data_IF_183033607877
#
_entry.id   IF_183033607877
#
_cell.length_a   1.000
_cell.length_b   1.000
_cell.length_c   1.000
_cell.angle_alpha   90.00
_cell.angle_beta   90.00
_cell.angle_gamma   90.00
#
_symmetry.space_group_name_H-M   'P 1'
#
loop_
_entity.id
_entity.type
_entity.pdbx_description
1 polymer ?
#
# COMPACT_ATOMS: atom_id res chain seq x y z
N UNK A 1 20.20 -62.04 16.02
CA UNK A 1 20.89 -60.95 17.17
C UNK A 1 21.40 -60.25 16.25
N UNK A 2 20.40 -58.88 16.22
CA UNK A 2 20.45 -57.27 16.92
C UNK A 2 21.87 -57.37 17.08
N UNK A 3 22.15 -55.83 16.61
CA UNK A 3 22.98 -54.52 16.41
C UNK A 3 24.05 -54.65 14.64
N UNK A 4 24.40 -52.60 14.67
CA UNK A 4 23.76 -51.76 15.07
C UNK A 4 24.29 -50.70 13.91
N UNK A 5 22.99 -49.75 14.11
CA UNK A 5 23.09 -48.36 13.14
C UNK A 5 24.58 -47.75 13.49
N UNK A 6 24.93 -47.00 12.14
CA UNK A 6 25.24 -45.86 12.60
C UNK A 6 24.74 -45.16 10.85
N UNK A 7 23.90 -44.24 10.81
CA UNK A 7 22.89 -43.53 9.77
C UNK A 7 23.80 -42.17 10.23
N UNK A 8 24.67 -41.54 9.72
CA UNK A 8 25.21 -40.30 9.51
C UNK A 8 24.62 -39.30 9.53
N UNK A 9 23.79 -38.60 10.47
CA UNK A 9 23.11 -37.34 10.46
C UNK A 9 23.77 -35.54 9.80
N UNK A 10 23.93 -35.33 8.61
CA UNK A 10 24.11 -34.48 8.23
C UNK A 10 23.43 -33.32 8.00
N UNK A 11 24.39 -32.50 9.48
CA UNK A 11 23.01 -31.36 9.73
C UNK A 11 23.28 -30.16 8.85
N UNK A 12 22.31 -30.17 8.16
CA UNK A 12 22.02 -29.09 7.26
C UNK A 12 21.98 -27.93 8.11
N UNK A 13 23.04 -27.26 8.21
CA UNK A 13 22.75 -26.11 8.81
C UNK A 13 22.31 -24.91 7.94
N UNK A 14 20.96 -24.67 7.64
CA UNK A 14 20.32 -23.66 6.45
C UNK A 14 20.86 -22.40 7.49
N UNK A 15 22.22 -21.57 6.70
CA UNK A 15 22.36 -20.39 7.19
C UNK A 15 21.42 -19.32 6.63
N UNK A 16 20.34 -18.83 7.54
CA UNK A 16 19.14 -18.06 7.22
C UNK A 16 20.29 -16.44 7.90
N UNK A 17 21.26 -16.24 6.64
CA UNK A 17 21.07 -14.94 5.94
C UNK A 17 20.10 -14.25 6.14
N UNK A 18 19.33 -13.14 6.96
CA UNK A 18 18.58 -12.21 6.68
C UNK A 18 19.02 -11.34 5.41
N UNK A 19 19.12 -11.09 4.36
CA UNK A 19 19.50 -10.43 3.05
C UNK A 19 18.67 -9.30 3.49
N UNK A 20 19.77 -8.49 3.84
CA UNK A 20 18.98 -6.94 4.17
C UNK A 20 18.75 -6.53 3.26
N UNK A 21 17.33 -6.54 2.72
CA UNK A 21 17.05 -6.00 1.92
C UNK A 21 17.19 -4.63 2.15
N UNK A 22 17.91 -3.82 1.34
CA UNK A 22 17.50 -1.96 1.82
C UNK A 22 16.12 -2.11 0.88
N UNK A 23 15.07 -1.48 1.78
CA UNK A 23 13.37 -1.39 1.27
C UNK A 23 13.52 -0.56 -0.10
N UNK A 24 13.52 -0.82 -1.00
CA UNK A 24 13.11 -0.08 -2.18
C UNK A 24 11.73 0.45 -2.12
N UNK A 25 11.93 2.08 -1.76
CA UNK A 25 11.11 2.74 -1.70
C UNK A 25 10.41 3.06 -2.98
N UNK A 26 9.25 2.72 -2.89
CA UNK A 26 8.52 2.42 -4.09
C UNK A 26 7.28 3.50 -4.11
N UNK A 27 7.71 4.73 -4.20
CA UNK A 27 6.52 5.35 -4.33
C UNK A 27 6.47 6.03 -5.93
N UNK A 28 5.14 5.97 -6.31
CA UNK A 28 4.51 6.31 -7.28
C UNK A 28 3.27 7.38 -7.85
N UNK A 29 3.76 8.51 -8.50
CA UNK A 29 3.05 9.54 -8.79
C UNK A 29 2.84 9.74 -10.23
N UNK A 30 1.84 9.65 -10.46
CA UNK A 30 1.14 10.31 -11.69
C UNK A 30 1.80 11.62 -12.17
N UNK A 31 2.50 11.85 -13.03
CA UNK A 31 2.92 13.65 -13.55
C UNK A 31 1.95 13.86 -14.97
N UNK A 32 1.17 12.67 -15.15
CA UNK A 32 0.13 13.14 -16.22
C UNK A 32 -0.75 12.47 -16.17
N UNK A 33 -2.32 12.31 -16.63
CA UNK A 33 -3.42 11.55 -16.79
C UNK A 33 -2.84 10.63 -17.43
N UNK A 34 -3.16 9.09 -17.61
CA UNK A 34 -2.78 8.60 -18.43
C UNK A 34 -1.70 7.50 -18.01
N UNK A 35 -0.49 8.02 -17.45
CA UNK A 35 0.66 7.31 -16.94
C UNK A 35 0.24 6.03 -16.46
N UNK A 36 0.60 4.52 -16.62
CA UNK A 36 0.99 3.80 -15.69
C UNK A 36 1.74 3.61 -14.58
N UNK A 37 1.07 3.32 -13.53
CA UNK A 37 1.91 3.18 -12.05
C UNK A 37 2.60 1.86 -12.32
N UNK A 38 3.87 1.38 -11.79
CA UNK A 38 4.24 0.33 -11.71
C UNK A 38 4.84 0.12 -9.96
N UNK A 39 4.33 -1.08 -9.74
CA UNK A 39 5.24 -1.71 -8.17
C UNK A 39 6.02 -3.01 -8.67
N UNK A 40 7.26 -2.95 -8.40
CA UNK A 40 7.78 -4.44 -8.61
C UNK A 40 7.50 -4.81 -7.27
N UNK A 41 6.97 -5.83 -6.75
CA UNK A 41 6.40 -6.70 -5.29
C UNK A 41 6.61 -8.46 -5.29
N UNK A 42 6.81 -8.50 -3.94
CA UNK A 42 6.67 -9.91 -3.56
C UNK A 42 5.13 -10.93 -3.60
N UNK A 43 5.25 -11.16 -4.71
CA UNK A 43 3.55 -12.48 -3.97
C UNK A 43 4.20 -13.38 -3.60
N UNK A 44 3.53 -14.28 -2.24
CA UNK A 44 3.71 -15.31 -2.00
C UNK A 44 2.56 -16.46 -1.81
N UNK A 45 2.20 -17.64 -2.74
CA UNK A 45 1.88 -18.32 -2.74
C UNK A 45 2.26 -19.29 -2.11
N UNK A 46 1.60 -20.26 -0.82
CA UNK A 46 1.67 -21.18 -0.63
C UNK A 46 3.27 -21.68 0.01
N UNK A 47 3.69 -20.47 0.52
CA UNK A 47 5.09 -20.41 0.97
C UNK A 47 6.08 -20.10 0.03
N UNK A 48 5.64 -20.36 -1.59
CA UNK A 48 6.48 -19.23 -2.32
C UNK A 48 6.66 -17.86 -2.76
N UNK A 49 7.38 -17.85 -2.88
CA UNK A 49 7.55 -16.22 -3.28
C UNK A 49 8.10 -16.28 -4.91
N UNK A 50 7.29 -14.73 -5.10
CA UNK A 50 6.94 -15.06 -7.12
C UNK A 50 7.89 -13.35 -6.71
N UNK A 51 8.55 -13.30 -8.00
CA UNK A 51 7.96 -11.71 -8.32
C UNK A 51 7.44 -11.48 -9.39
N UNK A 52 6.41 -10.52 -9.11
CA UNK A 52 5.78 -9.83 -9.67
C UNK A 52 5.77 -8.38 -9.80
N UNK A 53 4.89 -7.77 -11.36
CA UNK A 53 4.82 -6.20 -11.36
C UNK A 53 3.47 -6.34 -11.60
N UNK A 54 2.74 -5.36 -10.57
CA UNK A 54 1.65 -4.59 -10.20
C UNK A 54 1.85 -3.11 -10.99
N UNK A 55 0.81 -3.23 -12.26
CA UNK A 55 0.61 -2.05 -13.01
C UNK A 55 -0.92 -1.48 -13.13
N UNK A 56 -1.05 -0.30 -11.99
CA UNK A 56 -2.44 0.38 -12.22
C UNK A 56 -2.30 1.40 -13.61
N UNK A 57 -3.46 1.30 -14.19
CA UNK A 57 -4.23 1.97 -15.49
C UNK A 57 -5.02 3.20 -15.04
N UNK A 58 -4.88 4.40 -14.66
CA UNK A 58 -5.28 5.25 -14.54
C UNK A 58 -6.34 6.14 -15.76
N UNK A 59 -7.56 6.43 -15.52
CA UNK A 59 -8.21 6.65 -16.83
C UNK A 59 -8.92 7.94 -16.29
N UNK A 60 -9.01 8.82 -17.08
CA UNK A 60 -9.98 10.38 -16.64
C UNK A 60 -10.17 10.46 -18.28
N UNK A 61 -11.64 10.71 -17.64
CA UNK A 61 -12.91 11.18 -18.20
C UNK A 61 -12.47 12.55 -19.00
N UNK A 62 -12.40 12.58 -20.45
CA UNK A 62 -11.84 13.63 -21.34
C UNK A 62 -13.04 14.87 -20.94
N UNK A 63 -14.24 14.50 -20.47
CA UNK A 63 -15.50 14.90 -20.96
C UNK A 63 -15.99 15.62 -19.54
N UNK A 64 -15.61 14.99 -18.89
CA UNK A 64 -15.78 15.36 -17.17
C UNK A 64 -14.46 15.93 -16.18
N UNK A 65 -13.38 15.20 -16.39
CA UNK A 65 -12.45 16.15 -16.05
C UNK A 65 -11.96 15.46 -14.58
N UNK A 66 -13.19 14.84 -14.05
CA UNK A 66 -13.07 14.57 -12.91
C UNK A 66 -13.23 12.86 -12.20
N UNK A 67 -13.73 11.96 -13.01
CA UNK A 67 -13.76 10.63 -13.05
C UNK A 67 -12.76 10.02 -13.26
N UNK A 68 -11.48 9.77 -12.59
CA UNK A 68 -11.11 8.32 -12.69
C UNK A 68 -11.22 7.09 -12.02
N UNK A 69 -10.88 6.66 -13.33
CA UNK A 69 -11.29 4.92 -13.24
C UNK A 69 -9.82 4.42 -13.33
N UNK A 70 -10.00 3.23 -12.73
CA UNK A 70 -9.00 2.42 -12.54
C UNK A 70 -8.87 1.13 -12.95
N UNK A 71 -7.70 0.11 -13.57
CA UNK A 71 -8.02 -1.17 -14.21
C UNK A 71 -6.49 -1.73 -13.34
N UNK A 72 -6.34 -2.56 -12.79
CA UNK A 72 -5.10 -3.26 -12.31
C UNK A 72 -4.74 -4.55 -12.94
N UNK A 73 -3.48 -4.38 -13.25
CA UNK A 73 -3.07 -5.83 -13.96
C UNK A 73 -2.15 -6.16 -13.09
N UNK A 74 -1.84 -7.72 -13.20
CA UNK A 74 -0.54 -8.15 -12.28
C UNK A 74 0.18 -9.28 -13.50
N UNK A 75 1.07 -8.54 -13.18
CA UNK A 75 2.23 -9.09 -14.24
C UNK A 75 3.20 -9.62 -14.11
N UNK A 76 3.51 -11.57 -14.65
CA UNK A 76 4.67 -11.91 -13.88
C UNK A 76 4.98 -12.84 -15.40
N UNK A 77 6.12 -13.62 -14.99
CA UNK A 77 7.09 -14.46 -16.00
C UNK A 77 6.13 -15.31 -16.64
N UNK A 78 4.90 -15.60 -16.40
CA UNK A 78 3.96 -16.81 -16.65
C UNK A 78 2.77 -15.85 -17.44
N UNK A 79 2.29 -15.03 -16.92
CA UNK A 79 0.89 -14.60 -17.19
C UNK A 79 1.02 -13.46 -16.86
N UNK A 80 0.38 -12.13 -17.64
CA UNK A 80 -0.52 -11.22 -17.15
C UNK A 80 -2.36 -11.39 -17.26
N UNK A 81 -2.85 -10.28 -15.90
CA UNK A 81 -4.08 -10.72 -15.70
C UNK A 81 -4.60 -9.34 -14.63
N UNK A 82 -5.37 -9.43 -15.53
CA UNK A 82 -6.74 -8.05 -14.83
C UNK A 82 -7.13 -8.81 -13.59
N UNK A 83 -6.69 -7.83 -12.53
CA UNK A 83 -7.01 -8.15 -11.25
C UNK A 83 -8.01 -7.65 -10.58
N UNK A 84 -8.39 -6.17 -11.12
CA UNK A 84 -9.01 -5.24 -10.76
C UNK A 84 -9.40 -4.69 -12.04
N UNK A 85 -11.01 -4.48 -12.00
CA UNK A 85 -11.64 -3.58 -13.21
C UNK A 85 -12.23 -2.15 -12.22
N UNK A 86 -12.09 -1.17 -13.10
CA UNK A 86 -12.55 0.14 -13.07
C UNK A 86 -13.59 -0.34 -12.00
N UNK A 87 -14.96 -1.16 -11.92
CA UNK A 87 -16.28 -0.93 -11.02
C UNK A 87 -15.93 -1.49 -9.75
N UNK A 88 -15.23 -2.23 -9.72
CA UNK A 88 -14.39 -2.24 -8.36
C UNK A 88 -13.11 -1.49 -7.88
N UNK A 89 -12.59 -0.80 -8.45
CA UNK A 89 -11.32 0.44 -7.93
C UNK A 89 -11.74 1.41 -7.84
N UNK A 90 -10.79 1.90 -7.07
CA UNK A 90 -11.14 2.96 -5.97
C UNK A 90 -11.00 4.21 -7.08
N UNK A 91 -12.28 4.89 -6.81
CA UNK A 91 -12.42 6.46 -7.70
C UNK A 91 -11.56 7.47 -7.28
N UNK A 92 -10.93 8.50 -8.46
CA UNK A 92 -10.31 9.26 -8.12
C UNK A 92 -8.68 9.30 -7.66
N UNK A 93 -8.01 8.03 -7.72
CA UNK A 93 -6.33 7.84 -7.64
C UNK A 93 -5.74 8.49 -7.77
N UNK A 94 -4.87 9.26 -7.62
CA UNK A 94 -3.87 10.15 -7.42
C UNK A 94 -2.42 9.22 -7.32
N UNK A 95 -2.54 8.98 -6.14
CA UNK A 95 -0.62 8.76 -5.75
C UNK A 95 -1.66 7.10 -5.29
N UNK A 96 -0.10 6.55 -5.15
CA UNK A 96 -0.13 5.23 -4.34
C UNK A 96 1.23 4.68 -4.07
N UNK A 97 1.36 4.39 -2.80
CA UNK A 97 2.51 3.47 -2.36
C UNK A 97 2.52 2.11 -1.77
N UNK A 98 3.48 0.90 -2.29
CA UNK A 98 3.52 -0.11 -1.78
C UNK A 98 4.48 -0.01 -0.36
N UNK A 99 3.92 -1.58 0.30
CA UNK A 99 4.79 -1.56 1.80
C UNK A 99 5.85 -2.41 1.05
N UNK A 100 7.48 -2.15 1.76
CA UNK A 100 8.19 -3.19 1.79
C UNK A 100 8.16 -4.54 1.25
N UNK A 101 7.06 -4.71 2.72
CA UNK A 101 6.91 -6.30 2.87
C UNK A 101 5.78 -6.62 1.55
N UNK A 102 5.48 -6.38 0.88
CA UNK A 102 4.84 -6.60 -0.57
C UNK A 102 3.01 -7.04 0.09
N UNK A 103 2.80 -6.80 1.51
CA UNK A 103 1.42 -6.76 2.03
C UNK A 103 0.48 -5.91 2.22
N UNK A 104 0.80 -4.42 1.69
CA UNK A 104 -0.20 -3.87 1.87
C UNK A 104 0.13 -2.68 0.96
N UNK A 105 -0.79 -2.04 0.76
CA UNK A 105 -0.79 -0.76 -0.41
C UNK A 105 -1.26 -0.03 0.24
N UNK A 106 -1.38 1.38 0.42
CA UNK A 106 -2.06 2.65 0.65
C UNK A 106 -1.93 3.77 -0.90
N UNK A 107 -3.32 4.12 -0.57
CA UNK A 107 -3.32 4.63 -2.01
C UNK A 107 -4.41 6.21 -1.87
N UNK A 108 -3.53 7.22 -2.68
CA UNK A 108 -4.70 8.23 -1.88
C UNK A 108 -5.66 8.41 -3.16
N UNK A 109 -7.06 8.63 -2.62
CA UNK A 109 -8.28 9.04 -3.21
C UNK A 109 -8.91 9.93 -3.09
N UNK A 110 -9.89 10.67 -3.85
CA UNK A 110 -10.74 11.84 -3.73
C UNK A 110 -11.78 11.84 -4.09
N UNK A 111 -13.00 12.43 -3.66
CA UNK A 111 -14.42 12.16 -4.02
C UNK A 111 -14.67 14.05 -3.48
N UNK A 112 -15.62 14.59 -4.28
CA UNK A 112 -15.87 15.54 -3.96
C UNK A 112 -15.24 16.62 -3.57
N UNK A 113 -14.01 17.02 -4.05
CA UNK A 113 -12.56 17.47 -3.82
C UNK A 113 -12.12 17.19 -2.05
N UNK A 114 -12.48 16.23 -1.34
CA UNK A 114 -11.91 15.67 0.04
C UNK A 114 -11.12 14.57 -0.08
N UNK A 115 -9.72 14.09 0.10
CA UNK A 115 -9.27 13.29 -0.12
C UNK A 115 -8.64 12.42 1.28
N UNK A 116 -8.50 11.29 1.19
CA UNK A 116 -8.05 10.63 1.96
C UNK A 116 -7.30 9.43 1.13
N UNK A 117 -7.00 8.57 2.48
CA UNK A 117 -5.95 7.77 2.12
C UNK A 117 -6.63 6.14 2.67
N UNK A 118 -6.89 5.13 1.35
CA UNK A 118 -6.98 3.75 1.80
C UNK A 118 -5.85 2.93 1.95
N UNK A 119 -6.27 2.07 2.48
CA UNK A 119 -4.60 1.15 2.57
C UNK A 119 -5.45 -0.16 2.57
N UNK A 120 -4.67 -0.89 1.80
CA UNK A 120 -5.49 -2.24 0.71
C UNK A 120 -4.53 -3.63 1.02
N UNK A 121 -5.20 -4.40 1.54
CA UNK A 121 -4.59 -5.83 1.47
C UNK A 121 -3.94 -6.49 0.29
N UNK A 122 -2.59 -6.73 -0.28
CA UNK A 122 -2.41 -6.69 -1.75
C UNK A 122 -2.51 -8.17 -1.68
N UNK A 123 -2.48 -9.01 -0.46
CA UNK A 123 -2.52 -10.51 -0.37
C UNK A 123 -4.30 -10.70 -0.54
N UNK A 124 -5.14 -10.59 -0.56
CA UNK A 124 -6.53 -10.69 -0.52
C UNK A 124 -6.51 -9.70 -2.02
N UNK A 125 -5.50 -8.89 -2.99
CA UNK A 125 -5.77 -8.44 -4.27
C UNK A 125 -5.33 -10.07 -4.91
N UNK A 126 -4.32 -10.12 -4.58
CA UNK A 126 -3.31 -11.23 -5.55
C UNK A 126 -4.17 -12.73 -5.44
N UNK A 127 -4.71 -13.54 -3.99
CA UNK A 127 -5.16 -14.50 -3.65
C UNK A 127 -6.84 -14.52 -4.45
N UNK A 128 -7.53 -13.15 -4.50
CA UNK A 128 -9.02 -13.27 -4.62
C UNK A 128 -9.67 -12.26 -5.66
N UNK A 129 -8.28 -11.41 -6.38
CA UNK A 129 -8.87 -10.56 -7.36
C UNK A 129 -9.41 -9.42 -6.32
N UNK A 130 -10.00 -9.23 -5.24
CA UNK A 130 -10.58 -8.63 -4.42
C UNK A 130 -10.16 -7.16 -3.66
N UNK A 131 -10.58 -6.22 -4.05
CA UNK A 131 -10.30 -5.12 -3.55
C UNK A 131 -10.34 -4.83 -1.79
N UNK A 132 -9.66 -5.56 -0.85
CA UNK A 132 -9.98 -5.31 0.27
C UNK A 132 -9.03 -4.26 1.27
N UNK A 133 -9.81 -3.38 2.16
CA UNK A 133 -9.52 -2.48 2.62
C UNK A 133 -9.76 -2.59 4.33
N UNK A 134 -8.37 -2.08 4.62
CA UNK A 134 -8.04 -2.69 6.28
C UNK A 134 -7.74 -1.53 7.08
N UNK A 135 -7.60 0.12 6.65
CA UNK A 135 -8.02 0.88 7.10
C UNK A 135 -8.36 2.27 5.69
N UNK A 136 -8.81 3.24 6.40
CA UNK A 136 -9.10 4.48 5.88
C UNK A 136 -8.67 5.52 6.87
N UNK A 137 -8.01 6.44 6.15
CA UNK A 137 -7.47 7.64 7.09
C UNK A 137 -7.79 8.96 5.90
N UNK A 138 -9.09 9.46 6.78
CA UNK A 138 -9.55 10.53 6.93
C UNK A 138 -9.71 11.63 7.16
N UNK A 139 -8.64 12.70 7.18
CA UNK A 139 -8.48 13.91 8.11
C UNK A 139 -9.31 14.76 7.94
N UNK A 140 -10.92 14.87 7.25
CA UNK A 140 -11.57 15.85 6.95
C UNK A 140 -11.95 16.95 8.21
N UNK A 141 -11.53 17.94 7.78
CA UNK A 141 -11.87 18.62 7.00
C UNK A 141 -10.59 19.08 6.40
N UNK A 142 -9.52 18.61 6.51
CA UNK A 142 -8.24 18.37 5.88
C UNK A 142 -7.64 17.83 4.60
N UNK A 143 -6.59 17.68 4.27
CA UNK A 143 -5.92 17.05 3.50
C UNK A 143 -4.69 16.12 3.93
N UNK A 144 -4.68 14.93 3.15
CA UNK A 144 -3.81 13.71 3.27
C UNK A 144 -3.63 13.05 2.36
N UNK A 145 -1.85 12.59 2.17
CA UNK A 145 -1.19 12.34 0.93
C UNK A 145 -0.21 11.13 1.74
N UNK A 146 -0.45 10.07 0.99
CA UNK A 146 0.77 8.95 1.62
C UNK A 146 1.85 9.19 0.72
N UNK A 147 3.27 9.07 1.72
CA UNK A 147 4.48 9.41 1.08
C UNK A 147 5.23 7.93 0.82
N UNK A 148 5.05 7.23 1.87
CA UNK A 148 6.18 6.17 1.79
C UNK A 148 5.80 5.40 2.91
N UNK A 149 6.22 3.89 3.01
CA UNK A 149 6.27 2.62 4.03
C UNK A 149 7.76 2.77 5.11
N UNK A 150 7.87 3.33 5.83
CA UNK A 150 8.72 3.24 7.38
C UNK A 150 8.71 2.15 8.05
N UNK A 151 9.34 0.98 8.60
CA UNK A 151 9.38 0.27 9.83
C UNK A 151 8.45 -0.03 9.57
N UNK A 152 7.11 -0.40 8.71
CA UNK A 152 5.94 -1.27 8.94
C UNK A 152 4.90 0.02 8.98
N UNK A 153 5.47 1.29 9.37
CA UNK A 153 4.01 2.35 9.12
C UNK A 153 4.27 3.32 8.28
N UNK A 154 2.56 3.59 7.61
CA UNK A 154 2.56 4.16 6.63
C UNK A 154 3.09 5.94 6.65
N UNK A 155 4.28 6.39 6.15
CA UNK A 155 4.23 8.10 6.29
C UNK A 155 3.32 8.42 5.39
N UNK A 156 2.89 9.87 5.95
CA UNK A 156 1.65 10.54 5.58
C UNK A 156 1.79 11.85 5.37
N UNK A 157 1.83 12.74 4.25
CA UNK A 157 1.92 14.70 4.43
C UNK A 157 -0.04 14.67 4.78
N UNK A 158 0.24 15.70 5.90
CA UNK A 158 -1.06 16.06 6.34
C UNK A 158 -1.16 17.43 6.96
N UNK A 159 -2.23 18.20 5.91
CA UNK A 159 -2.11 19.86 6.54
C UNK A 159 -3.18 19.81 7.91
N UNK A 160 -3.57 18.75 8.99
CA UNK A 160 -4.02 18.84 9.94
C UNK A 160 -3.17 17.81 11.12
N UNK A 161 -3.38 18.14 12.16
CA UNK A 161 -2.56 17.38 13.08
C UNK A 161 -3.01 15.95 13.63
N UNK A 162 -2.88 15.16 12.78
CA UNK A 162 -3.64 13.28 13.36
C UNK A 162 -3.10 13.03 14.12
N UNK A 163 -2.39 13.29 14.93
CA UNK A 163 -1.96 12.49 16.47
C UNK A 163 -3.25 12.54 17.31
N UNK A 164 -4.01 13.78 17.43
CA UNK A 164 -5.10 14.00 18.24
C UNK A 164 -6.25 13.07 17.95
N UNK A 165 -6.43 12.51 16.53
CA UNK A 165 -7.07 11.62 16.22
C UNK A 165 -7.42 10.69 16.69
N UNK A 166 -8.62 11.06 17.95
CA UNK A 166 -9.47 9.85 18.63
C UNK A 166 -10.66 9.27 17.97
N UNK A 167 -10.94 8.02 17.98
CA UNK A 167 -11.85 7.45 16.69
C UNK A 167 -12.82 7.83 17.06
N UNK A 168 -13.54 9.11 17.42
CA UNK A 168 -14.87 9.56 18.27
C UNK A 168 -14.79 11.18 18.08
N UNK A 169 -13.45 11.57 17.41
CA UNK A 169 -13.61 13.29 17.82
C UNK A 169 -13.60 13.36 15.92
N UNK A 170 -14.43 14.20 15.90
CA UNK A 170 -14.56 14.80 15.12
C UNK A 170 -13.41 15.61 14.85
N UNK A 171 -12.57 16.19 13.92
CA UNK A 171 -11.41 16.81 13.65
C UNK A 171 -12.49 18.75 13.54
N UNK A 172 -11.40 19.13 14.07
CA UNK A 172 -12.12 20.55 14.38
C UNK A 172 -10.91 21.49 13.31
N UNK A 173 -11.45 22.78 12.73
CA UNK A 173 -10.61 23.36 12.27
C UNK A 173 -9.67 24.03 12.89
N UNK A 174 -9.74 24.25 14.37
CA UNK A 174 -8.59 24.00 15.44
C UNK A 174 -7.35 23.36 15.00
N UNK A 175 -7.63 22.18 14.50
CA UNK A 175 -6.37 21.13 14.45
C UNK A 175 -5.85 21.33 12.63
N UNK A 176 -6.28 21.91 12.00
CA UNK A 176 -5.80 22.88 10.70
C UNK A 176 -3.89 23.10 11.38
N UNK A 177 -3.13 22.84 10.39
CA UNK A 177 -1.52 23.23 10.65
C UNK A 177 -1.12 24.46 9.49
N UNK A 178 -0.36 25.14 10.08
CA UNK A 178 -0.13 26.37 8.91
C UNK A 178 0.94 25.58 7.87
N UNK A 179 1.23 24.72 7.95
CA UNK A 179 1.87 24.22 6.70
C UNK A 179 1.47 21.96 6.92
N UNK A 180 1.70 21.49 5.95
CA UNK A 180 1.63 20.60 5.83
C UNK A 180 2.84 19.85 7.06
N UNK A 181 2.64 18.66 7.45
CA UNK A 181 3.84 17.95 8.34
C UNK A 181 3.71 16.39 8.30
N UNK A 182 4.43 16.12 8.54
CA UNK A 182 4.38 14.24 8.13
C UNK A 182 4.47 13.63 9.14
N UNK A 183 3.36 12.84 9.48
CA UNK A 183 3.07 11.45 10.07
C UNK A 183 3.11 10.13 10.15
N UNK A 184 3.58 9.21 10.71
CA UNK A 184 3.44 7.92 10.67
C UNK A 184 1.88 7.32 11.34
N UNK A 185 1.65 6.33 10.58
CA UNK A 185 0.40 5.85 10.43
C UNK A 185 0.55 4.22 10.77
N UNK A 186 0.24 3.46 12.56
CA UNK A 186 0.80 1.94 12.76
C UNK A 186 -0.23 1.51 12.15
N UNK A 187 -0.26 0.22 11.36
CA UNK A 187 -1.60 -0.50 10.81
C UNK A 187 -1.75 -1.23 12.42
N UNK A 188 -0.80 -1.41 13.39
CA UNK A 188 -1.02 -2.62 14.66
C UNK A 188 -1.96 -1.22 15.22
N UNK A 189 -1.31 -0.62 15.87
CA UNK A 189 -1.63 0.51 17.19
C UNK A 189 -3.04 1.32 16.92
N UNK A 190 -3.08 1.26 14.94
CA UNK A 190 -4.49 2.11 14.65
C UNK A 190 -3.84 3.86 14.86
N UNK A 191 -2.91 4.18 14.92
CA UNK A 191 -2.78 5.50 16.12
C UNK A 191 -1.71 6.58 15.24
N UNK A 192 -1.32 7.29 15.00
CA UNK A 192 -0.45 8.36 14.32
C UNK A 192 0.53 8.73 15.40
N UNK A 193 1.60 8.99 15.00
CA UNK A 193 2.80 9.81 15.35
C UNK A 193 3.52 11.03 14.40
N UNK A 194 3.99 12.02 15.06
CA UNK A 194 4.75 13.16 14.44
C UNK A 194 5.83 12.57 14.19
N UNK A 195 6.46 12.65 13.09
CA UNK A 195 8.13 12.72 12.52
C UNK A 195 8.37 14.17 12.82
N UNK A 196 9.74 13.92 13.24
CA UNK A 196 10.15 15.51 13.67
C UNK A 196 11.33 16.07 11.78
#
# INVERSE_FOLDING_TARGET
MRGSSLIAWAAIIVLLLPLACKPVEKKAETSSFNEPLFFDLVKITDGISEKVKLMIMTYQDPETEVIRFSDWYLMSSWRNQKILSSDYAPIGMFTAVASSNSKYMAIAVAAEGHPWVEIISLDSLFASSTYHMVAELNPYPGGIEPVAWENNELLVWSDINLVNKNDSAQLVFDDMLDSARLFAYSLETKKFTRKK
#
